data_IF_531681225937
#
_entry.id   IF_531681225937
#
_cell.length_a   1.000
_cell.length_b   1.000
_cell.length_c   1.000
_cell.angle_alpha   90.00
_cell.angle_beta   90.00
_cell.angle_gamma   90.00
#
_symmetry.space_group_name_H-M   'P 1'
#
loop_
_entity.id
_entity.type
_entity.pdbx_description
1 polymer ?
#
# COMPACT_ATOMS: atom_id res chain seq x y z
N UNK A 1 -6.10 -8.96 -14.87
CA UNK A 1 -6.17 -7.17 -14.53
C UNK A 1 -5.51 -7.54 -12.70
N UNK A 2 -5.34 -6.49 -12.78
CA UNK A 2 -4.81 -6.30 -11.19
C UNK A 2 -5.69 -6.54 -10.05
N UNK A 3 -6.95 -6.69 -10.30
CA UNK A 3 -7.82 -6.76 -9.09
C UNK A 3 -8.40 -7.99 -9.56
N UNK A 4 -8.20 -8.63 -10.57
CA UNK A 4 -8.31 -10.14 -10.55
C UNK A 4 -7.45 -11.59 -10.08
N UNK A 5 -6.10 -10.54 -10.26
CA UNK A 5 -5.26 -11.52 -9.23
C UNK A 5 -5.15 -11.26 -8.09
N UNK A 6 -5.67 -9.99 -7.28
CA UNK A 6 -5.71 -9.87 -6.05
C UNK A 6 -7.12 -11.06 -5.12
N UNK A 7 -7.87 -10.81 -6.12
CA UNK A 7 -8.87 -11.23 -5.93
C UNK A 7 -9.46 -13.55 -5.54
N UNK A 8 -8.23 -13.57 -6.68
CA UNK A 8 -7.69 -14.83 -6.55
C UNK A 8 -6.51 -15.61 -5.76
N UNK A 9 -5.84 -14.74 -5.05
CA UNK A 9 -5.09 -14.83 -4.25
C UNK A 9 -5.77 -15.05 -2.90
N UNK A 10 -4.89 -16.09 -2.31
CA UNK A 10 -5.38 -17.18 -1.27
C UNK A 10 -5.66 -15.98 0.01
N UNK A 11 -5.59 -14.78 0.14
CA UNK A 11 -5.92 -14.05 1.43
C UNK A 11 -6.11 -12.40 0.76
N UNK A 12 -6.11 -11.88 -0.51
CA UNK A 12 -6.18 -10.75 -0.70
C UNK A 12 -4.81 -9.41 0.00
N UNK A 13 -3.59 -10.45 0.17
CA UNK A 13 -2.27 -9.49 0.47
C UNK A 13 -1.94 -9.00 -0.71
N UNK A 14 -1.42 -7.60 -0.53
CA UNK A 14 -0.84 -7.10 -1.02
C UNK A 14 0.64 -6.68 -0.31
N UNK A 15 1.88 -6.58 -0.50
CA UNK A 15 3.30 -6.83 -0.12
C UNK A 15 3.82 -5.65 -0.19
N UNK A 16 4.50 -4.57 0.38
CA UNK A 16 5.13 -3.33 -0.15
C UNK A 16 6.25 -3.90 0.88
N UNK A 17 7.77 -4.03 0.15
CA UNK A 17 8.90 -4.06 0.67
C UNK A 17 9.84 -2.41 -0.19
N UNK A 18 9.77 -2.08 1.31
CA UNK A 18 11.07 -0.46 0.87
C UNK A 18 12.28 -0.22 1.46
N UNK A 19 13.33 -0.81 1.03
CA UNK A 19 14.60 -1.12 1.26
C UNK A 19 15.10 -0.04 2.09
N UNK A 20 14.57 1.44 1.59
CA UNK A 20 15.55 2.44 1.87
C UNK A 20 14.42 3.29 3.07
N UNK A 21 13.50 2.69 3.54
CA UNK A 21 12.29 3.25 4.94
C UNK A 21 12.51 2.49 5.98
N UNK A 22 12.61 3.03 7.47
CA UNK A 22 12.82 2.65 8.33
C UNK A 22 11.14 2.05 8.70
N UNK A 23 11.66 0.96 10.03
CA UNK A 23 10.27 0.40 10.19
C UNK A 23 9.79 0.78 10.99
N UNK A 24 7.99 0.81 11.38
CA UNK A 24 7.49 -0.11 10.59
C UNK A 24 7.26 -0.87 9.09
N UNK A 25 7.96 0.92 8.42
CA UNK A 25 7.31 0.98 6.74
C UNK A 25 8.48 0.05 6.06
N UNK A 26 9.08 -0.16 6.17
CA UNK A 26 10.34 -0.81 5.44
C UNK A 26 9.22 -2.57 4.85
N UNK A 27 8.67 -3.16 6.14
CA UNK A 27 7.93 -4.43 5.13
C UNK A 27 6.34 -4.18 5.66
N UNK A 28 5.43 -3.96 4.47
CA UNK A 28 3.80 -3.61 5.27
C UNK A 28 3.28 -4.29 4.28
N UNK A 29 2.14 -4.61 4.84
CA UNK A 29 1.41 -6.07 4.18
C UNK A 29 -0.54 -5.07 4.64
N UNK A 30 -0.64 -4.65 3.00
CA UNK A 30 -2.29 -4.44 2.92
C UNK A 30 -3.09 -5.41 2.86
N UNK A 31 -4.16 -5.49 3.27
CA UNK A 31 -5.31 -6.97 3.56
C UNK A 31 -6.06 -6.48 2.97
N UNK A 32 -6.83 -6.75 1.90
CA UNK A 32 -8.13 -6.36 1.32
C UNK A 32 -9.38 -7.09 1.96
N UNK A 33 -10.46 -6.59 2.35
CA UNK A 33 -11.34 -7.41 3.35
C UNK A 33 -12.86 -7.23 2.23
N UNK A 34 -12.99 -6.05 1.71
CA UNK A 34 -14.35 -6.06 0.60
C UNK A 34 -13.89 -6.23 -1.07
N UNK A 35 -14.61 -6.41 -1.92
CA UNK A 35 -14.56 -6.51 -3.17
C UNK A 35 -13.76 -5.31 -3.51
N UNK A 36 -12.17 -5.11 -4.42
CA UNK A 36 -11.15 -4.49 -4.75
C UNK A 36 -11.67 -3.56 -5.87
N UNK A 37 -12.09 -1.74 -5.29
CA UNK A 37 -12.67 -1.17 -6.64
C UNK A 37 -11.61 -1.28 -7.77
N UNK A 38 -12.19 -0.71 -8.71
CA UNK A 38 -11.65 -0.86 -10.48
C UNK A 38 -10.34 -0.35 -10.77
N UNK A 39 -9.62 1.36 -9.92
CA UNK A 39 -8.48 1.80 -9.37
C UNK A 39 -8.14 1.69 -8.47
N UNK A 40 -7.92 0.14 -8.15
CA UNK A 40 -7.24 -0.35 -6.44
C UNK A 40 -5.85 0.26 -6.85
N UNK A 41 -4.99 -0.07 -8.43
CA UNK A 41 -3.73 0.07 -8.45
C UNK A 41 -2.96 1.64 -8.25
N UNK A 42 -3.83 2.30 -8.92
CA UNK A 42 -3.52 3.75 -8.79
C UNK A 42 -4.32 4.32 -7.74
N UNK A 43 -5.08 3.99 -6.94
CA UNK A 43 -5.55 4.34 -5.47
C UNK A 43 -4.31 4.06 -4.72
N UNK A 44 -3.36 2.55 -4.61
CA UNK A 44 -2.35 2.09 -4.02
C UNK A 44 -0.65 3.32 -4.54
N UNK A 45 -1.05 3.05 -6.09
CA UNK A 45 0.79 3.57 -6.51
C UNK A 45 0.64 5.28 -6.49
N UNK A 46 -0.22 6.02 -6.74
CA UNK A 46 -0.20 7.47 -6.81
C UNK A 46 -1.01 8.14 -5.91
N UNK A 47 -2.64 7.69 -5.53
CA UNK A 47 -2.79 8.73 -4.34
C UNK A 47 -3.93 7.97 -3.47
N UNK A 48 -3.09 7.66 -2.38
CA UNK A 48 -4.11 6.38 -1.42
C UNK A 48 -4.59 7.13 -0.83
N UNK A 49 -6.38 7.25 -1.12
CA UNK A 49 -7.30 7.79 -0.48
C UNK A 49 -7.89 6.53 0.61
N UNK A 50 -7.50 6.72 1.88
CA UNK A 50 -8.04 5.85 2.76
C UNK A 50 -9.18 5.78 3.42
N UNK A 51 -10.21 6.78 3.00
CA UNK A 51 -11.25 7.33 3.71
C UNK A 51 -12.16 7.22 2.63
N UNK A 52 -12.01 7.50 0.99
CA UNK A 52 -13.25 6.90 0.31
C UNK A 52 -14.03 6.47 0.14
N UNK A 53 -15.22 5.89 -0.31
CA UNK A 53 -16.03 4.79 -0.33
C UNK A 53 -14.99 4.29 -1.07
N UNK A 54 -15.47 2.75 -0.31
CA UNK A 54 -14.75 1.55 -1.26
C UNK A 54 -13.37 1.61 -0.95
N UNK A 55 -12.73 2.23 0.24
CA UNK A 55 -11.15 2.00 0.19
C UNK A 55 -10.91 3.14 1.45
N UNK A 56 -11.90 2.45 2.20
CA UNK A 56 -11.77 2.89 3.82
C UNK A 56 -11.05 1.97 5.22
N UNK A 57 -10.05 2.45 5.46
CA UNK A 57 -9.15 1.77 6.81
C UNK A 57 -10.30 0.99 7.55
N UNK A 58 -10.19 0.04 8.00
CA UNK A 58 -10.85 -1.09 9.58
C UNK A 58 -11.94 -1.52 8.28
N UNK A 59 -12.49 -1.05 7.06
CA UNK A 59 -14.04 -1.39 6.61
C UNK A 59 -13.33 -1.88 5.37
N UNK A 60 -12.51 -1.56 4.57
CA UNK A 60 -12.23 -2.44 3.33
C UNK A 60 -11.20 -2.84 3.03
N UNK A 61 -10.53 -2.52 4.41
CA UNK A 61 -8.87 -3.07 4.15
C UNK A 61 -8.49 -2.50 5.57
N UNK A 62 -7.17 -3.23 5.94
CA UNK A 62 -5.95 -3.37 7.20
C UNK A 62 -4.90 -3.20 7.04
N UNK A 63 -4.15 -2.54 7.36
CA UNK A 63 -2.66 -2.44 6.67
C UNK A 63 -2.26 -3.12 8.19
N UNK A 64 -0.75 -4.44 7.77
CA UNK A 64 0.11 -4.60 9.21
C UNK A 64 1.37 -4.56 9.31
N UNK A 65 2.16 -4.78 10.14
CA UNK A 65 4.01 -4.49 10.12
C UNK A 65 4.43 -6.36 9.83
N UNK A 66 3.66 -7.15 9.48
CA UNK A 66 4.11 -8.05 9.53
C UNK A 66 3.52 -9.15 8.58
N UNK A 67 3.71 -10.17 8.15
CA UNK A 67 2.84 -11.38 7.26
C UNK A 67 2.23 -12.05 8.31
N UNK A 68 2.74 -12.64 9.14
CA UNK A 68 2.09 -13.35 10.15
C UNK A 68 0.82 -12.81 11.16
N UNK A 69 1.02 -11.56 11.23
CA UNK A 69 -0.55 -10.48 11.67
C UNK A 69 -1.45 -10.09 10.61
N UNK A 70 -1.10 -9.77 9.21
CA UNK A 70 -1.59 -9.70 7.82
C UNK A 70 -2.44 -10.83 7.79
N UNK A 71 -2.26 -12.44 8.20
CA UNK A 71 -2.53 -14.14 7.88
C UNK A 71 -3.76 -14.48 8.90
N UNK A 72 -3.19 -12.99 10.24
CA UNK A 72 -4.24 -14.04 11.55
C UNK A 72 -5.03 -12.74 11.62
N UNK A 73 -5.16 -11.62 10.90
CA UNK A 73 -5.46 -10.19 10.88
C UNK A 73 -6.15 -9.85 12.25
N UNK A 74 -4.60 -9.57 13.00
CA UNK A 74 -4.59 -9.20 14.45
C UNK A 74 -3.45 -7.83 14.52
N UNK A 75 -3.78 -6.98 15.46
CA UNK A 75 -2.52 -5.78 15.45
C UNK A 75 -2.63 -5.43 13.91
N UNK A 76 -3.59 -4.52 13.74
CA UNK A 76 -3.48 -3.30 12.44
C UNK A 76 -3.01 -2.20 12.70
N UNK A 77 -2.85 -1.89 11.70
CA UNK A 77 -2.61 -0.11 11.97
C UNK A 77 -3.69 0.56 12.26
N UNK A 78 -3.71 1.13 13.24
CA UNK A 78 -5.23 1.90 13.65
C UNK A 78 -4.74 3.41 13.45
N UNK A 79 -3.86 4.07 12.58
CA UNK A 79 -3.99 5.39 12.72
C UNK A 79 -3.39 5.84 10.91
N UNK A 80 -4.25 6.86 10.86
CA UNK A 80 -4.28 7.50 9.44
C UNK A 80 -4.18 8.66 9.43
N UNK A 81 -3.67 9.83 8.99
CA UNK A 81 -3.99 10.98 9.14
C UNK A 81 -4.88 11.73 8.05
N UNK A 82 -6.07 13.02 8.15
CA UNK A 82 -6.70 12.91 7.55
C UNK A 82 -6.41 12.88 5.93
N UNK A 83 -6.91 12.45 5.08
CA UNK A 83 -6.21 12.59 3.51
C UNK A 83 -6.65 13.80 2.84
N UNK A 84 -5.30 14.07 2.15
CA UNK A 84 -5.25 16.15 1.78
C UNK A 84 -5.13 16.01 0.08
N UNK A 85 -6.20 16.14 -0.29
CA UNK A 85 -6.24 16.01 -2.34
C UNK A 85 -5.06 17.31 -2.71
N UNK A 86 -4.78 17.77 -1.83
CA UNK A 86 -3.71 18.70 -2.69
C UNK A 86 -2.17 18.27 -2.34
N UNK A 87 -2.11 17.18 -1.47
CA UNK A 87 -0.80 16.62 -1.19
C UNK A 87 -1.07 15.12 -1.23
N UNK A 88 -1.18 14.76 -2.60
CA UNK A 88 -1.58 13.36 -2.60
C UNK A 88 -0.19 12.46 -2.55
N UNK A 89 -0.17 11.63 -2.15
CA UNK A 89 0.68 10.39 -1.68
C UNK A 89 0.35 8.97 -1.35
N UNK A 90 1.20 8.11 -2.54
CA UNK A 90 0.61 7.18 -2.50
C UNK A 90 0.67 6.10 -1.20
N UNK A 91 1.18 4.87 -1.60
CA UNK A 91 0.73 3.81 -0.05
C UNK A 91 2.26 4.15 0.65
N UNK A 92 2.00 4.15 2.35
CA UNK A 92 0.54 4.28 2.92
C UNK A 92 0.26 5.86 3.16
N UNK A 93 0.43 6.30 2.51
CA UNK A 93 0.70 8.07 3.04
C UNK A 93 1.24 8.01 4.09
N UNK A 94 -0.32 8.26 5.31
CA UNK A 94 0.33 9.18 6.53
C UNK A 94 -0.15 8.27 7.72
N UNK A 95 -0.29 6.69 7.00
CA UNK A 95 -0.61 6.08 8.36
C UNK A 95 0.47 5.26 8.57
N UNK A 96 0.19 4.66 9.90
CA UNK A 96 0.84 4.10 11.25
C UNK A 96 0.33 3.09 11.60
N UNK A 97 1.29 2.36 12.81
CA UNK A 97 0.26 1.47 14.22
C UNK A 97 -0.04 2.31 14.64
N UNK A 98 -0.07 3.71 15.29
CA UNK A 98 -0.41 4.15 15.72
C UNK A 98 -0.43 6.11 16.08
N UNK A 99 -1.19 7.06 16.35
CA UNK A 99 -0.55 8.02 16.28
C UNK A 99 0.68 8.86 16.26
N UNK A 100 1.61 8.57 17.24
CA UNK A 100 2.77 8.48 18.21
C UNK A 100 3.66 8.10 17.01
N UNK A 101 3.68 6.57 16.22
CA UNK A 101 4.92 6.26 15.28
C UNK A 101 4.68 6.56 14.06
N UNK A 102 3.51 7.36 13.45
CA UNK A 102 3.28 7.69 12.53
C UNK A 102 4.23 8.43 11.36
N UNK A 103 4.60 8.37 10.56
CA UNK A 103 5.71 9.08 9.50
C UNK A 103 4.99 9.58 8.37
N UNK A 104 5.47 10.89 8.09
CA UNK A 104 4.96 11.77 6.85
C UNK A 104 5.86 11.35 5.52
N UNK A 105 7.22 10.51 5.53
CA UNK A 105 7.76 10.33 4.76
C UNK A 105 8.16 9.13 3.93
N UNK A 106 7.41 8.60 4.61
CA UNK A 106 8.12 6.92 4.73
C UNK A 106 7.05 6.21 3.34
N UNK A 107 5.66 6.98 3.02
CA UNK A 107 5.32 6.33 1.80
C UNK A 107 6.19 6.50 0.23
N UNK A 108 5.04 6.17 -0.77
CA UNK A 108 5.89 5.94 -2.15
C UNK A 108 4.95 6.22 -2.80
N UNK A 109 5.32 7.12 -4.08
CA UNK A 109 4.02 6.90 -5.43
C UNK A 109 5.23 6.95 -6.74
N UNK A 110 4.31 6.40 -7.60
CA UNK A 110 4.80 6.29 -9.26
C UNK A 110 4.31 7.57 -9.61
N UNK A 111 4.94 7.49 -10.94
CA UNK A 111 4.51 9.09 -11.81
C UNK A 111 4.05 7.67 -13.08
N UNK A 112 2.97 8.19 -14.08
CA UNK A 112 2.49 7.49 -15.29
C UNK A 112 4.26 6.82 -16.03
N UNK A 113 5.13 7.38 -16.15
CA UNK A 113 6.40 6.26 -16.45
C UNK A 113 6.56 5.10 -15.69
N UNK A 114 6.15 4.98 -14.33
CA UNK A 114 6.64 4.47 -13.22
C UNK A 114 8.17 4.31 -12.56
N UNK A 115 8.36 5.80 -12.59
CA UNK A 115 9.10 6.33 -12.03
C UNK A 115 8.44 6.75 -10.24
N UNK A 116 9.08 6.20 -9.17
CA UNK A 116 8.95 6.87 -8.00
C UNK A 116 9.46 8.01 -8.01
N UNK A 117 8.32 9.14 -7.56
CA UNK A 117 8.55 10.34 -7.37
C UNK A 117 8.42 11.10 -5.89
N UNK A 118 8.33 11.95 -5.60
CA UNK A 118 8.24 13.03 -4.60
C UNK A 118 6.81 13.73 -5.24
N UNK A 119 5.85 14.11 -4.09
CA UNK A 119 4.99 15.11 -4.54
C UNK A 119 5.20 16.25 -5.14
N UNK A 120 6.09 16.86 -5.44
CA UNK A 120 6.65 17.68 -6.25
C UNK A 120 7.15 16.96 -7.84
N UNK A 121 7.13 15.93 -7.95
CA UNK A 121 7.77 15.16 -9.23
C UNK A 121 8.96 15.02 -9.21
N UNK A 122 9.52 15.05 -8.55
CA UNK A 122 11.28 14.89 -8.24
C UNK A 122 11.13 13.50 -8.32
N UNK A 123 12.56 12.82 -8.87
CA UNK A 123 12.76 11.54 -8.78
C UNK A 123 12.79 11.03 -7.43
N UNK A 124 12.84 9.86 -6.77
CA UNK A 124 13.56 9.66 -5.79
C UNK A 124 13.75 8.31 -6.48
N UNK A 125 15.26 8.24 -5.28
CA UNK A 125 16.20 7.14 -5.00
C UNK A 125 15.51 5.82 -4.56
N UNK A 126 14.72 5.86 -3.79
CA UNK A 126 13.69 5.03 -3.11
C UNK A 126 13.75 3.50 -4.02
N UNK A 127 14.24 2.47 -3.19
CA UNK A 127 14.10 1.17 -3.75
C UNK A 127 12.65 0.75 -3.20
N UNK A 128 11.66 0.20 -4.06
CA UNK A 128 10.54 -0.17 -3.33
C UNK A 128 9.92 -1.26 -4.62
N UNK A 129 9.42 -2.05 -4.13
CA UNK A 129 8.39 -3.94 -4.63
C UNK A 129 7.16 -3.45 -3.79
N UNK A 130 5.93 -3.96 -4.74
CA UNK A 130 5.15 -4.13 -4.59
C UNK A 130 4.85 -5.58 -5.04
N UNK A 131 3.86 -6.49 -4.41
CA UNK A 131 3.72 -7.98 -4.87
C UNK A 131 2.33 -8.39 -4.13
N UNK A 132 1.88 -9.34 -4.92
CA UNK A 132 0.49 -9.96 -4.44
C UNK A 132 0.95 -10.88 -3.70
N UNK A 133 0.45 -11.50 -2.28
CA UNK A 133 1.56 -12.54 -1.72
C UNK A 133 0.17 -13.52 -1.89
N UNK A 134 0.78 -14.66 -2.02
CA UNK A 134 0.24 -15.75 -2.26
C UNK A 134 1.17 -16.60 -1.59
N UNK A 135 0.62 -18.08 -1.19
CA UNK A 135 1.30 -19.59 -0.41
C UNK A 135 2.50 -20.07 -0.55
N UNK A 136 3.81 -19.72 -0.96
CA UNK A 136 4.39 -20.15 -1.31
C UNK A 136 5.22 -19.37 -2.51
N UNK A 137 4.49 -18.48 -3.12
CA UNK A 137 6.11 -18.11 -4.21
C UNK A 137 5.00 -16.60 -4.09
N UNK A 138 5.88 -15.41 -3.39
CA UNK A 138 6.01 -14.07 -4.20
C UNK A 138 5.74 -13.84 -5.90
N UNK A 139 4.34 -13.88 -6.22
CA UNK A 139 4.78 -13.80 -7.59
C UNK A 139 5.11 -12.66 -7.97
N UNK A 140 6.34 -12.26 -7.70
CA UNK A 140 7.11 -10.35 -7.79
C UNK A 140 6.46 -10.72 -9.55
N UNK A 141 5.20 -9.88 -9.65
CA UNK A 141 5.05 -9.35 -10.95
C UNK A 141 5.87 -7.65 -10.88
N UNK A 142 7.08 -7.77 -11.81
CA UNK A 142 7.11 -6.20 -11.54
C UNK A 142 6.37 -5.35 -12.47
N UNK A 143 5.86 -4.19 -12.03
CA UNK A 143 5.83 -3.20 -12.47
C UNK A 143 5.28 -2.36 -14.08
N UNK A 144 5.41 -3.46 -14.99
CA UNK A 144 4.79 -3.17 -16.20
C UNK A 144 3.51 -3.35 -16.75
N UNK A 145 2.84 -3.96 -16.23
CA UNK A 145 1.38 -5.02 -16.19
C UNK A 145 0.11 -4.02 -16.10
N UNK A 146 0.31 -3.00 -15.16
CA UNK A 146 -0.57 -2.66 -13.92
C UNK A 146 -0.80 -1.25 -14.51
N UNK A 147 -0.04 -0.18 -15.22
CA UNK A 147 -0.32 0.99 -15.34
C UNK A 147 -0.90 1.04 -17.16
#
# INVERSE_FOLDING_TARGET
NFNSILAKSAHSLIRRLCLDCVAPYRDVYYRRKTPAPDNLSLIMYQAFNHDMEGNRMGVDFDIYSTLEEALREINPWKYCAPYDPSNTRGFPNRCGPDFESSRTDQWTRYNWRGDIVWQNGVKSVKRVLFAIQNDGIDQIKFKQEWM
#
